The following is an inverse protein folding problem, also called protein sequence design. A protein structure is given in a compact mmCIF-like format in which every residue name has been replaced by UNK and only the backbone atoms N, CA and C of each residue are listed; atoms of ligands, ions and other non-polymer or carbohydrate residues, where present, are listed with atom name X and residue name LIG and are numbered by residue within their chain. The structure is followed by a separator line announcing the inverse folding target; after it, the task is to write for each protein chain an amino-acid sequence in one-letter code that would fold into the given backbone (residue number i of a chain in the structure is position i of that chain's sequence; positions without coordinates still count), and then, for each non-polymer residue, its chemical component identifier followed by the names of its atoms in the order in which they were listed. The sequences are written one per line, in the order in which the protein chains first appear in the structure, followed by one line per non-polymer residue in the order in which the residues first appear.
data_IF_674593211338
#
_entry.id   IF_674593211338
#
_cell.length_a   1.000
_cell.length_b   1.000
_cell.length_c   1.000
_cell.angle_alpha   90.00
_cell.angle_beta   90.00
_cell.angle_gamma   90.00
#
_symmetry.space_group_name_H-M   'P 1'
#
loop_
_entity.id
_entity.type
_entity.pdbx_description
1 polymer ?
#
# COMPACT_ATOMS: atom_id res chain seq x y z
N UNK A 1 19.83 -11.04 6.97
CA UNK A 1 21.02 -11.45 7.49
C UNK A 1 22.35 -10.91 7.33
N UNK A 2 22.55 -9.85 6.90
CA UNK A 2 23.99 -8.76 7.10
C UNK A 2 23.92 -7.84 8.78
N UNK A 3 22.64 -8.07 9.50
CA UNK A 3 22.54 -7.54 10.64
C UNK A 3 23.68 -8.45 11.43
N UNK A 4 22.80 -9.88 11.62
CA UNK A 4 23.10 -10.90 12.64
C UNK A 4 24.80 -10.68 12.29
N UNK A 5 25.24 -10.84 10.92
CA UNK A 5 26.68 -11.28 10.66
C UNK A 5 27.73 -9.94 10.76
N UNK A 6 27.15 -8.76 10.55
CA UNK A 6 27.76 -7.44 11.25
C UNK A 6 28.15 -7.49 12.62
N UNK A 7 26.63 -7.98 13.06
CA UNK A 7 26.57 -7.57 14.51
C UNK A 7 27.29 -8.82 15.37
N UNK A 8 27.57 -9.65 14.58
CA UNK A 8 28.84 -10.96 15.09
C UNK A 8 30.37 -10.29 15.17
N UNK A 9 30.34 -9.83 13.57
CA UNK A 9 31.61 -9.20 13.38
C UNK A 9 31.80 -7.99 14.84
N UNK A 10 30.84 -7.22 14.89
CA UNK A 10 31.25 -5.82 15.66
C UNK A 10 31.54 -6.27 16.95
N UNK A 11 31.18 -7.28 17.50
CA UNK A 11 32.30 -8.67 18.49
C UNK A 11 33.37 -8.84 18.68
N UNK A 12 33.67 -8.75 17.07
CA UNK A 12 35.48 -9.48 16.93
C UNK A 12 35.69 -7.78 16.46
N UNK A 13 35.51 -6.42 17.08
CA UNK A 13 36.25 -5.81 17.00
C UNK A 13 36.29 -5.27 15.55
N UNK A 14 35.84 -6.18 14.40
CA UNK A 14 35.67 -5.74 12.96
C UNK A 14 35.50 -3.85 12.65
N UNK A 15 36.42 -3.73 11.90
CA UNK A 15 36.47 -1.88 11.28
C UNK A 15 35.14 -2.00 10.63
N UNK A 16 34.53 -0.96 11.27
CA UNK A 16 32.86 -0.78 10.48
C UNK A 16 31.87 -1.87 10.82
N UNK A 17 31.92 -2.42 11.60
CA UNK A 17 30.85 -3.68 11.68
C UNK A 17 29.67 -2.79 12.72
N UNK A 18 29.64 -1.95 13.18
CA UNK A 18 29.07 -1.80 13.81
C UNK A 18 27.89 -0.52 12.89
N UNK A 19 28.80 -0.18 12.12
CA UNK A 19 27.44 0.68 11.25
C UNK A 19 26.11 0.16 11.05
N UNK A 20 25.99 -1.64 10.82
CA UNK A 20 25.09 -2.33 10.78
C UNK A 20 23.94 -2.07 11.72
N UNK A 21 24.13 -1.13 12.53
CA UNK A 21 23.71 -1.46 14.14
C UNK A 21 22.03 -0.76 13.74
N UNK A 22 22.63 0.78 13.05
CA UNK A 22 21.99 2.08 12.57
C UNK A 22 20.92 1.27 11.71
N UNK A 23 19.72 2.03 11.68
CA UNK A 23 18.53 1.98 10.96
C UNK A 23 18.67 2.46 9.99
N UNK A 24 19.06 3.57 9.80
CA UNK A 24 19.37 5.09 9.28
C UNK A 24 20.48 4.15 7.69
N UNK A 25 21.65 3.66 8.50
CA UNK A 25 22.56 2.99 7.47
C UNK A 25 21.72 1.87 6.97
N UNK A 26 20.82 0.37 7.23
CA UNK A 26 20.06 -0.21 6.89
C UNK A 26 19.29 -0.42 6.01
N UNK A 27 18.57 0.76 6.29
CA UNK A 27 17.71 1.50 5.53
C UNK A 27 18.07 2.09 3.98
N UNK A 28 19.15 2.87 3.99
CA UNK A 28 19.88 3.25 3.10
C UNK A 28 20.38 2.24 2.32
N UNK A 29 21.11 1.31 2.49
CA UNK A 29 21.67 0.00 2.01
C UNK A 29 20.40 -0.81 1.28
N UNK A 30 19.03 -0.86 2.13
CA UNK A 30 17.89 -1.40 1.44
C UNK A 30 17.75 -0.96 0.28
N UNK A 31 17.63 0.64 0.14
CA UNK A 31 16.92 1.35 -0.69
C UNK A 31 17.80 0.97 -2.16
N UNK A 32 19.04 0.92 -1.84
CA UNK A 32 19.96 0.93 -3.07
C UNK A 32 19.97 -0.51 -3.70
N UNK A 33 20.27 -1.77 -2.94
CA UNK A 33 20.30 -2.91 -2.95
C UNK A 33 18.66 -3.03 -3.66
N UNK A 34 17.49 -2.64 -3.42
CA UNK A 34 16.31 -2.73 -3.84
C UNK A 34 16.15 -2.20 -5.45
N UNK A 35 16.38 -1.01 -5.65
CA UNK A 35 16.85 -0.26 -6.65
C UNK A 35 17.64 -1.02 -7.91
N UNK A 36 18.68 -1.27 -7.52
CA UNK A 36 19.80 -1.92 -8.26
C UNK A 36 19.15 -3.76 -8.15
N UNK A 37 18.82 -4.11 -7.60
CA UNK A 37 17.62 -5.29 -8.09
C UNK A 37 16.82 -4.97 -9.28
N UNK A 38 16.04 -4.50 -8.91
CA UNK A 38 14.91 -4.01 -9.97
C UNK A 38 15.59 -3.11 -10.89
N UNK A 39 16.21 -2.92 -11.29
CA UNK A 39 16.53 -2.13 -12.30
C UNK A 39 17.54 -2.96 -13.18
N UNK A 40 18.39 -3.70 -12.48
CA UNK A 40 19.91 -4.62 -13.19
C UNK A 40 18.97 -6.26 -13.33
N UNK A 41 18.37 -6.32 -12.56
CA UNK A 41 17.65 -8.34 -12.82
C UNK A 41 16.53 -7.89 -13.52
N UNK A 42 15.80 -6.99 -13.43
CA UNK A 42 14.75 -6.51 -13.50
C UNK A 42 14.65 -6.52 -15.60
N UNK A 43 15.54 -6.22 -16.07
CA UNK A 43 15.76 -6.78 -17.33
C UNK A 43 15.71 -8.15 -18.01
N UNK A 44 16.73 -8.72 -17.20
CA UNK A 44 16.86 -10.34 -17.42
C UNK A 44 15.26 -11.16 -17.44
N UNK A 45 14.74 -10.53 -16.20
CA UNK A 45 13.44 -11.21 -16.34
C UNK A 45 12.34 -10.91 -17.23
N UNK A 46 12.22 -9.70 -17.93
CA UNK A 46 11.66 -8.87 -18.49
C UNK A 46 12.17 -9.81 -20.34
N UNK A 47 13.24 -10.00 -20.43
CA UNK A 47 13.81 -10.86 -21.54
C UNK A 47 13.05 -12.64 -21.41
N UNK A 48 13.16 -12.70 -20.36
CA UNK A 48 12.91 -14.27 -19.87
C UNK A 48 11.04 -14.33 -20.07
N UNK A 49 10.15 -13.17 -19.72
CA UNK A 49 8.63 -13.35 -19.79
C UNK A 49 8.46 -13.01 -21.30
N UNK A 50 9.38 -12.32 -21.97
CA UNK A 50 8.66 -12.00 -23.08
C UNK A 50 9.46 -13.00 -23.96
N UNK A 51 10.47 -14.33 -24.00
CA UNK A 51 10.74 -15.13 -24.43
C UNK A 51 9.39 -16.54 -24.15
N UNK A 52 8.79 -16.34 -23.29
CA UNK A 52 7.55 -17.24 -22.70
C UNK A 52 6.83 -16.59 -23.48
N UNK A 53 6.46 -15.89 -24.29
CA UNK A 53 5.32 -14.57 -24.61
C UNK A 53 4.09 -14.59 -23.68
N UNK A 54 4.46 -14.13 -22.92
CA UNK A 54 3.82 -13.70 -21.58
C UNK A 54 3.42 -12.27 -21.86
N UNK A 55 2.75 -12.15 -23.48
CA UNK A 55 2.26 -10.82 -23.63
C UNK A 55 0.77 -10.83 -23.10
N UNK A 56 0.41 -9.39 -23.27
CA UNK A 56 -0.96 -9.19 -22.79
C UNK A 56 -2.07 -9.08 -23.97
N UNK A 57 -2.86 -9.77 -23.94
CA UNK A 57 -3.96 -10.01 -25.25
C UNK A 57 -4.56 -8.75 -24.94
N UNK A 58 -3.97 -7.33 -25.73
CA UNK A 58 -4.89 -6.20 -25.29
C UNK A 58 -6.48 -6.15 -25.52
N UNK A 59 -6.87 -6.01 -24.60
CA UNK A 59 -8.60 -5.45 -24.95
C UNK A 59 -9.02 -4.77 -25.64
N UNK A 60 -9.40 -4.39 -26.82
CA UNK A 60 -9.35 -3.49 -27.62
C UNK A 60 -10.69 -2.17 -26.48
N UNK A 61 -10.41 -1.28 -26.18
CA UNK A 61 -11.23 -1.11 -25.58
C UNK A 61 -11.35 0.88 -26.28
N UNK A 62 -11.05 0.64 -27.68
CA UNK A 62 -11.16 2.14 -28.48
C UNK A 62 -10.33 3.34 -27.96
N UNK A 63 -9.22 3.14 -27.01
CA UNK A 63 -8.36 4.10 -26.26
C UNK A 63 -7.24 4.11 -27.51
N UNK A 64 -7.30 5.26 -27.69
CA UNK A 64 -5.67 6.13 -28.34
C UNK A 64 -4.34 5.07 -27.41
N UNK A 65 -3.42 4.85 -28.26
CA UNK A 65 -1.83 4.06 -28.15
C UNK A 65 -2.35 2.64 -27.66
N UNK A 66 -3.26 2.46 -27.32
CA UNK A 66 -3.82 1.22 -26.53
C UNK A 66 -3.29 -0.65 -27.71
N UNK A 67 -3.27 -0.24 -29.07
CA UNK A 67 -2.76 -0.55 -30.13
C UNK A 67 -1.04 -1.24 -29.94
N UNK A 68 -0.56 -0.41 -29.46
CA UNK A 68 1.06 -0.12 -29.44
C UNK A 68 1.75 -0.59 -28.21
N UNK A 69 0.50 -0.96 -27.28
CA UNK A 69 0.98 -1.84 -26.03
C UNK A 69 0.42 -3.33 -26.27
N UNK A 70 0.34 -3.54 -27.50
CA UNK A 70 0.18 -5.36 -27.77
C UNK A 70 1.95 -5.39 -28.08
N UNK A 71 1.84 -6.99 -27.21
CA UNK A 71 3.45 -7.64 -26.77
C UNK A 71 4.12 -6.97 -25.97
N UNK A 72 3.92 -6.26 -24.90
CA UNK A 72 4.18 -6.16 -23.82
C UNK A 72 4.30 -6.91 -22.96
N UNK A 73 5.55 -7.58 -22.10
CA UNK A 73 4.39 -8.95 -21.21
C UNK A 73 3.97 -8.11 -19.85
N UNK A 74 3.54 -9.22 -19.07
CA UNK A 74 2.85 -8.97 -17.92
C UNK A 74 3.33 -10.01 -16.22
N UNK A 75 3.02 -9.95 -15.60
CA UNK A 75 3.84 -10.28 -14.55
C UNK A 75 5.00 -9.77 -13.94
N UNK A 76 5.26 -8.22 -13.82
CA UNK A 76 6.49 -7.53 -14.07
C UNK A 76 6.23 -7.45 -12.25
N UNK A 77 5.33 -7.67 -11.51
CA UNK A 77 4.91 -8.02 -10.11
C UNK A 77 6.56 -8.93 -9.49
N UNK A 78 6.60 -9.54 -10.24
CA UNK A 78 7.66 -10.33 -9.96
C UNK A 78 9.22 -9.32 -9.34
N UNK A 79 9.70 -8.79 -10.48
CA UNK A 79 10.62 -7.62 -10.37
C UNK A 79 10.24 -6.94 -9.10
N UNK A 80 9.40 -6.54 -8.76
CA UNK A 80 8.99 -5.57 -7.25
C UNK A 80 9.02 -6.56 -6.02
N UNK A 81 8.49 -7.68 -6.06
CA UNK A 81 8.51 -8.85 -4.97
C UNK A 81 10.16 -9.44 -4.52
N UNK A 82 10.83 -9.71 -5.61
CA UNK A 82 12.13 -9.91 -5.24
C UNK A 82 12.71 -8.96 -4.82
N UNK A 83 12.46 -7.33 -5.64
CA UNK A 83 13.57 -6.33 -5.04
C UNK A 83 13.29 -5.69 -3.45
N UNK A 84 11.71 -6.37 -3.19
CA UNK A 84 11.29 -6.09 -1.37
C UNK A 84 12.30 -6.72 -0.67
N UNK A 85 11.83 -8.74 -1.25
CA UNK A 85 12.18 -9.66 -0.15
C UNK A 85 13.51 -9.57 -0.20
N UNK A 86 14.30 -9.85 -1.09
CA UNK A 86 16.13 -9.67 -0.77
C UNK A 86 16.55 -9.13 0.02
N UNK A 87 16.15 -7.16 -0.40
CA UNK A 87 17.18 -6.22 0.70
C UNK A 87 16.34 -6.52 1.81
N UNK A 88 14.94 -6.56 2.01
CA UNK A 88 14.84 -7.13 3.34
C UNK A 88 15.05 -8.06 4.58
N UNK A 89 15.33 -9.37 3.67
CA UNK A 89 15.87 -10.49 4.07
C UNK A 89 17.76 -10.37 4.54
N UNK A 90 18.15 -9.20 3.47
CA UNK A 90 19.87 -8.81 3.93
C UNK A 90 19.31 -7.68 5.02
N UNK A 91 18.99 -6.84 5.18
CA UNK A 91 19.12 -5.19 5.51
C UNK A 91 18.61 -5.49 7.51
N UNK A 92 16.90 -6.37 6.86
CA UNK A 92 16.38 -5.90 8.36
C UNK A 92 16.09 -7.13 9.25
N UNK A 93 16.35 -6.79 10.82
CA UNK A 93 16.01 -7.22 11.68
C UNK A 93 15.12 -8.67 11.46
N UNK A 94 14.99 -10.06 11.05
CA UNK A 94 14.32 -10.92 11.00
C UNK A 94 13.29 -11.34 11.92
N UNK A 95 13.79 -11.29 13.32
CA UNK A 95 13.13 -11.82 14.74
C UNK A 95 12.09 -10.62 14.58
N UNK A 96 11.98 -9.69 14.36
CA UNK A 96 10.89 -8.28 14.50
C UNK A 96 9.77 -9.09 13.85
N UNK A 97 8.71 -8.92 14.12
CA UNK A 97 6.88 -9.22 13.95
C UNK A 97 6.35 -8.54 13.19
N UNK A 98 6.81 -7.33 13.03
CA UNK A 98 6.67 -6.59 11.99
C UNK A 98 7.43 -6.54 10.78
N UNK A 99 8.30 -6.95 10.55
CA UNK A 99 9.41 -7.24 9.76
C UNK A 99 8.37 -8.48 9.06
N UNK A 100 8.25 -9.85 9.50
CA UNK A 100 7.46 -10.93 9.60
C UNK A 100 6.30 -10.71 8.85
N UNK A 101 4.84 -9.95 9.31
CA UNK A 101 4.16 -9.69 8.82
C UNK A 101 3.98 -9.12 7.64
N UNK A 102 4.92 -8.44 7.17
CA UNK A 102 5.33 -7.67 6.06
C UNK A 102 5.71 -8.16 5.34
N UNK A 103 6.61 -9.52 5.19
CA UNK A 103 7.12 -10.65 4.58
C UNK A 103 6.35 -11.19 4.20
N UNK A 104 5.29 -11.69 4.84
CA UNK A 104 4.21 -12.75 4.75
C UNK A 104 3.04 -12.09 3.82
N UNK A 105 3.06 -11.22 3.93
CA UNK A 105 1.99 -9.71 3.16
C UNK A 105 2.46 -10.15 1.91
N UNK A 106 3.80 -9.87 1.40
CA UNK A 106 4.30 -9.50 0.18
C UNK A 106 4.47 -10.99 -0.33
N UNK A 107 4.62 -12.23 0.26
CA UNK A 107 4.75 -13.42 -0.53
C UNK A 107 2.77 -13.59 -0.64
N UNK A 108 2.40 -13.48 0.34
CA UNK A 108 0.96 -13.94 0.25
C UNK A 108 0.09 -13.72 -1.18
N UNK A 109 0.26 -12.25 -0.97
CA UNK A 109 -0.77 -11.49 -2.03
C UNK A 109 0.51 -11.71 -3.51
N UNK A 110 1.63 -11.46 -3.25
CA UNK A 110 2.23 -11.81 -4.72
C UNK A 110 1.97 -13.13 -5.33
N UNK A 111 1.49 -14.05 -4.02
CA UNK A 111 1.29 -15.60 -4.82
C UNK A 111 0.06 -15.47 -5.05
N UNK A 112 -1.13 -14.97 -5.01
CA UNK A 112 -2.38 -14.40 -5.14
C UNK A 112 -2.17 -14.03 -6.65
N UNK A 113 -1.87 -12.78 -6.57
CA UNK A 113 -1.84 -11.87 -7.67
C UNK A 113 -0.81 -12.85 -9.14
N UNK A 114 -0.07 -14.10 -8.51
CA UNK A 114 0.83 -14.69 -9.68
C UNK A 114 -0.51 -15.69 -10.64
N UNK A 115 -0.95 -16.52 -9.10
CA UNK A 115 -2.03 -17.15 -9.53
C UNK A 115 -3.14 -17.09 -10.68
N UNK A 116 -3.38 -15.61 -10.52
CA UNK A 116 -4.37 -14.71 -11.61
C UNK A 116 -3.52 -14.68 -12.58
N UNK A 117 -2.58 -14.10 -12.82
CA UNK A 117 -1.52 -13.45 -13.87
C UNK A 117 -1.31 -15.17 -14.66
N UNK A 118 -0.71 -16.42 -13.69
CA UNK A 118 -0.84 -17.27 -14.54
C UNK A 118 -1.88 -18.03 -14.96
N UNK A 119 -3.45 -17.81 -14.37
CA UNK A 119 -4.61 -18.57 -15.43
C UNK A 119 -4.63 -17.19 -16.68
N UNK A 120 -4.55 -15.89 -16.59
CA UNK A 120 -4.70 -15.53 -17.52
C UNK A 120 -3.53 -15.88 -18.80
N UNK A 121 -2.38 -15.83 -18.51
CA UNK A 121 -1.44 -15.99 -19.36
C UNK A 121 -1.56 -17.55 -20.16
N UNK A 122 -1.29 -18.29 -19.21
CA UNK A 122 -0.59 -19.96 -19.54
C UNK A 122 -2.08 -20.83 -19.56
N UNK A 123 -3.02 -20.15 -19.02
CA UNK A 123 -4.26 -21.23 -19.28
C UNK A 123 -5.38 -20.26 -20.60
N UNK A 124 -4.87 -19.61 -20.80
CA UNK A 124 -5.69 -18.03 -21.72
C UNK A 124 -7.04 -18.11 -21.65
N UNK A 125 -7.02 -18.03 -19.80
CA UNK A 125 -8.58 -17.51 -19.89
C UNK A 125 -8.59 -15.99 -19.55
N UNK A 126 -9.09 -15.48 -20.16
CA UNK A 126 -8.78 -13.44 -20.38
C UNK A 126 -10.04 -13.37 -18.88
N UNK A 127 -10.46 -13.95 -18.40
CA UNK A 127 -11.12 -13.86 -17.09
C UNK A 127 -10.42 -13.81 -15.70
N UNK A 128 -8.89 -14.46 -15.61
CA UNK A 128 -8.60 -14.45 -14.38
C UNK A 128 -9.25 -15.65 -13.60
N UNK A 129 -8.56 -15.71 -12.24
CA UNK A 129 -8.94 -16.05 -11.17
C UNK A 129 -10.33 -15.34 -10.89
N UNK A 130 -11.37 -16.29 -11.17
CA UNK A 130 -12.64 -15.84 -10.56
C UNK A 130 -12.70 -14.99 -8.97
N UNK A 131 -12.96 -13.43 -8.90
CA UNK A 131 -13.22 -12.35 -8.02
C UNK A 131 -12.62 -13.10 -6.38
N UNK A 132 -14.18 -14.22 -6.29
CA UNK A 132 -14.47 -15.07 -4.99
C UNK A 132 -13.38 -15.29 -4.05
N UNK A 133 -12.56 -16.16 -4.43
CA UNK A 133 -11.28 -16.57 -4.87
C UNK A 133 -10.36 -15.28 -3.98
N UNK A 134 -10.02 -14.15 -4.81
CA UNK A 134 -9.36 -13.03 -4.58
C UNK A 134 -9.71 -12.64 -3.16
N UNK A 135 -10.70 -12.56 -3.26
CA UNK A 135 -11.02 -11.86 -1.79
C UNK A 135 -11.09 -12.47 -0.65
N UNK A 136 -11.50 -14.11 -0.51
CA UNK A 136 -11.16 -14.78 -0.07
C UNK A 136 -9.70 -14.78 0.69
N UNK A 137 -8.86 -15.19 -0.48
CA UNK A 137 -7.53 -14.72 0.20
C UNK A 137 -6.98 -13.73 0.64
N UNK A 138 -7.58 -12.27 0.45
CA UNK A 138 -7.23 -11.04 1.01
C UNK A 138 -8.19 -11.44 2.34
N UNK A 139 -8.87 -11.88 2.74
CA UNK A 139 -9.52 -11.92 3.74
C UNK A 139 -8.92 -12.84 5.14
N UNK A 140 -8.14 -13.98 4.37
CA UNK A 140 -7.16 -14.38 4.72
C UNK A 140 -5.64 -14.14 5.42
N UNK A 141 -5.63 -12.97 4.49
CA UNK A 141 -4.21 -12.22 4.79
C UNK A 141 -4.64 -11.37 6.37
N UNK A 142 -6.03 -10.40 6.21
CA UNK A 142 -6.28 -10.00 7.08
C UNK A 142 -6.47 -10.52 8.02
N UNK A 143 -7.39 -11.72 8.03
CA UNK A 143 -7.27 -12.58 9.38
C UNK A 143 -5.85 -12.68 9.88
N UNK A 144 -4.80 -13.22 9.24
CA UNK A 144 -3.70 -13.75 9.95
C UNK A 144 -3.07 -12.43 10.33
N UNK A 145 -2.85 -11.64 9.36
CA UNK A 145 -2.46 -10.09 10.31
C UNK A 145 -3.17 -9.50 11.47
N UNK A 146 -4.34 -9.76 12.02
CA UNK A 146 -5.45 -9.36 12.54
C UNK A 146 -5.18 -10.23 13.89
N UNK A 147 -5.16 -11.50 13.90
CA UNK A 147 -4.69 -12.18 14.93
C UNK A 147 -3.22 -12.53 15.44
N UNK A 148 -2.32 -11.84 14.91
CA UNK A 148 -0.62 -11.78 14.79
C UNK A 148 -0.77 -10.74 16.35
N UNK A 149 -1.58 -9.28 15.19
CA UNK A 149 -1.52 -8.31 15.79
C UNK A 149 -2.11 -8.18 17.34
N UNK A 150 -3.28 -9.10 17.43
CA UNK A 150 -4.19 -9.94 19.14
C UNK A 150 -2.93 -10.50 20.14
N UNK A 151 -3.09 -11.20 19.00
CA UNK A 151 -1.80 -12.17 20.09
C UNK A 151 -0.65 -12.16 20.65
N UNK A 152 0.45 -11.84 19.76
CA UNK A 152 2.15 -11.57 19.66
C UNK A 152 1.94 -10.47 21.02
N UNK A 153 2.55 -10.96 22.22
CA UNK A 153 2.86 -10.09 23.16
C UNK A 153 4.08 -8.92 22.71
N UNK A 154 4.50 -9.26 21.59
CA UNK A 154 5.67 -7.75 20.85
C UNK A 154 4.83 -6.90 20.27
N UNK A 155 3.67 -6.94 20.57
CA UNK A 155 2.32 -5.75 19.43
C UNK A 155 1.87 -5.09 20.91
N UNK A 156 3.01 -3.94 21.35
CA UNK A 156 2.73 -3.06 21.94
C UNK A 156 2.57 -1.64 21.64
N UNK A 157 1.65 -0.68 22.33
CA UNK A 157 2.02 0.72 22.26
C UNK A 157 2.30 1.44 23.63
N UNK A 158 2.95 2.28 23.28
CA UNK A 158 2.72 3.46 24.43
C UNK A 158 2.05 4.81 24.11
N UNK A 159 1.39 4.99 24.99
CA UNK A 159 0.38 6.45 25.01
C UNK A 159 1.59 7.53 25.60
N UNK A 160 1.15 9.02 25.33
CA UNK A 160 1.50 9.95 25.84
C UNK A 160 0.52 10.22 27.21
N UNK A 161 1.17 10.52 28.12
CA UNK A 161 0.41 10.77 29.47
C UNK A 161 0.83 12.23 29.60
N UNK A 162 0.10 13.22 29.90
CA UNK A 162 0.37 14.68 30.42
C UNK A 162 0.18 14.15 31.20
N UNK A 163 1.08 14.93 32.42
CA UNK A 163 1.38 15.58 33.48
C UNK A 163 0.88 16.80 33.94
N UNK A 164 -0.35 17.25 34.11
CA UNK A 164 -0.54 18.57 34.12
C UNK A 164 -0.25 18.74 35.67
N UNK A 165 0.23 20.38 35.99
CA UNK A 165 0.46 20.83 37.11
C UNK A 165 -0.18 22.20 37.11
N UNK A 166 -1.61 22.50 37.94
CA UNK A 166 -2.29 23.77 37.63
C UNK A 166 -3.05 24.15 36.63
N UNK A 167 -3.26 23.27 35.66
CA UNK A 167 -4.06 23.18 34.12
C UNK A 167 -2.93 23.62 33.58
N UNK A 168 -1.38 24.00 33.59
CA UNK A 168 -0.01 24.47 32.88
C UNK A 168 0.79 22.32 32.30
N UNK A 169 0.75 22.07 30.98
CA UNK A 169 1.33 20.89 30.81
C UNK A 169 2.89 21.36 31.13
N UNK A 170 3.22 20.81 32.49
CA UNK A 170 4.72 20.74 32.46
C UNK A 170 5.65 19.70 32.21
N UNK A 171 5.69 18.45 31.74
CA UNK A 171 5.77 17.49 31.57
C UNK A 171 5.02 16.09 30.45
N UNK A 172 5.36 15.72 29.23
CA UNK A 172 4.73 14.78 28.39
C UNK A 172 5.44 13.46 28.93
N UNK A 173 5.48 12.61 29.91
CA UNK A 173 5.38 11.68 30.03
C UNK A 173 5.00 10.52 29.45
N UNK A 174 5.77 9.42 28.77
CA UNK A 174 5.00 7.91 28.11
C UNK A 174 5.20 7.09 29.57
N UNK A 175 3.81 6.44 29.93
CA UNK A 175 4.29 5.85 30.51
C UNK A 175 4.57 4.51 30.17
N UNK A 176 5.86 3.43 31.04
CA UNK A 176 6.08 2.70 30.39
C UNK A 176 5.86 1.05 30.31
N UNK A 177 4.51 1.39 30.51
CA UNK A 177 3.68 0.57 30.76
C UNK A 177 3.24 0.06 28.79
N UNK A 178 3.73 -0.92 28.54
CA UNK A 178 3.46 -1.50 27.51
C UNK A 178 1.80 -2.21 27.42
N UNK A 179 1.34 -1.75 26.66
CA UNK A 179 -0.55 -1.98 26.76
C UNK A 179 -0.85 -2.53 25.10
N UNK A 180 -1.28 -3.67 25.32
CA UNK A 180 -2.15 -4.07 24.18
C UNK A 180 -3.43 -3.19 23.85
N UNK A 181 -3.18 -2.38 22.91
CA UNK A 181 -4.36 -1.31 22.34
C UNK A 181 -5.62 -1.40 21.15
N UNK A 182 -6.59 -1.47 20.89
CA UNK A 182 -7.09 -1.35 19.57
C UNK A 182 -7.60 0.10 19.14
N UNK A 183 -6.69 0.80 19.83
CA UNK A 183 -6.55 2.39 19.70
C UNK A 183 -5.72 2.66 18.77
N UNK A 184 -6.29 3.55 17.51
CA UNK A 184 -5.95 4.43 16.58
C UNK A 184 -5.61 5.45 15.97
N UNK A 185 -4.93 5.81 15.27
CA UNK A 185 -4.86 7.52 15.12
C UNK A 185 -5.47 8.11 13.95
N UNK A 186 -6.89 9.01 14.51
CA UNK A 186 -7.38 9.68 13.58
C UNK A 186 -7.05 10.92 13.39
N UNK A 187 -7.24 11.31 11.91
CA UNK A 187 -7.13 13.24 11.64
C UNK A 187 -8.18 13.62 12.08
N UNK A 188 -7.82 15.17 12.14
CA UNK A 188 -8.78 16.18 12.42
C UNK A 188 -9.50 16.17 13.80
N UNK A 189 -8.70 15.21 14.85
CA UNK A 189 -9.78 14.96 15.80
C UNK A 189 -8.82 15.04 17.07
N UNK A 190 -9.26 16.01 18.68
CA UNK A 190 -8.29 16.77 19.34
C UNK A 190 -7.67 15.19 20.12
N UNK A 191 -6.50 15.10 20.38
CA UNK A 191 -5.59 14.15 21.11
C UNK A 191 -5.55 12.76 19.91
N UNK A 192 -6.08 12.89 18.67
CA UNK A 192 -5.59 12.10 17.48
C UNK A 192 -6.42 10.48 17.86
N UNK A 193 -6.77 10.40 18.38
CA UNK A 193 -6.86 8.80 19.09
C UNK A 193 -7.95 8.71 18.97
N UNK A 194 -8.65 6.93 18.01
CA UNK A 194 -9.80 6.48 18.18
C UNK A 194 -9.97 5.36 18.16
N UNK A 195 -10.30 4.86 19.77
CA UNK A 195 -10.55 3.42 19.76
C UNK A 195 -11.24 2.50 19.90
N UNK A 196 -11.36 1.58 18.84
CA UNK A 196 -12.01 0.54 18.55
C UNK A 196 -13.74 0.08 19.59
N UNK A 197 -12.83 0.19 21.37
CA UNK A 197 -13.51 -0.32 22.35
C UNK A 197 -14.53 0.58 22.44
N UNK A 198 -14.62 2.00 22.16
CA UNK A 198 -15.89 3.06 21.92
C UNK A 198 -17.07 2.43 21.26
N UNK A 199 -16.55 1.21 19.95
CA UNK A 199 -17.77 1.14 19.06
C UNK A 199 -18.65 -0.07 19.42
N UNK A 200 -18.35 -0.80 20.83
CA UNK A 200 -18.41 -1.77 21.55
C UNK A 200 -18.98 -1.70 22.94
N UNK A 201 -18.83 -0.59 23.73
CA UNK A 201 -19.41 0.01 24.96
C UNK A 201 -20.83 -0.54 25.69
N UNK A 202 -21.68 -1.22 24.81
CA UNK A 202 -23.00 -2.05 24.95
C UNK A 202 -22.18 -3.86 25.32
N UNK A 203 -21.04 -3.94 25.09
CA UNK A 203 -21.00 -5.64 25.06
C UNK A 203 -20.06 -5.67 26.95
N UNK A 204 -20.27 -4.78 27.11
CA UNK A 204 -20.39 -5.10 28.99
C UNK A 204 -18.76 -5.79 29.45
N UNK A 205 -18.44 -6.47 29.81
CA UNK A 205 -17.42 -7.39 30.75
C UNK A 205 -17.02 -8.37 29.36
N UNK A 206 -17.23 -8.12 27.77
CA UNK A 206 -17.01 -8.90 27.12
C UNK A 206 -16.21 -7.14 25.74
N UNK A 207 -16.11 -6.42 26.53
CA UNK A 207 -15.69 -5.10 25.40
C UNK A 207 -14.48 -5.15 24.88
N UNK A 208 -13.00 -5.66 25.72
CA UNK A 208 -11.93 -5.89 25.29
C UNK A 208 -11.70 -7.33 24.00
N UNK A 209 -12.56 -8.17 24.28
CA UNK A 209 -12.20 -9.08 23.03
C UNK A 209 -13.38 -8.56 21.81
N UNK A 210 -14.36 -8.09 21.93
CA UNK A 210 -15.61 -7.50 21.01
C UNK A 210 -14.58 -6.31 20.28
N UNK A 211 -13.86 -5.42 21.05
CA UNK A 211 -13.01 -4.39 20.41
C UNK A 211 -12.03 -4.66 19.39
N UNK A 212 -11.01 -5.66 19.91
CA UNK A 212 -9.98 -6.92 18.79
C UNK A 212 -11.31 -7.57 17.68
N UNK A 213 -12.33 -7.90 18.10
CA UNK A 213 -13.21 -8.35 16.61
C UNK A 213 -13.38 -7.18 15.52
N UNK A 214 -13.77 -6.08 16.26
CA UNK A 214 -14.01 -5.19 15.25
C UNK A 214 -13.03 -4.49 14.83
N UNK A 215 -11.64 -4.56 15.42
CA UNK A 215 -10.07 -4.52 15.00
C UNK A 215 -9.74 -5.56 13.53
N UNK A 216 -9.51 -6.99 14.00
CA UNK A 216 -9.79 -7.67 12.94
C UNK A 216 -10.80 -7.43 11.42
N UNK A 217 -11.78 -6.96 12.04
CA UNK A 217 -12.68 -6.70 10.93
C UNK A 217 -12.43 -5.68 9.93
N UNK A 218 -11.92 -4.19 10.76
CA UNK A 218 -11.42 -3.63 10.15
C UNK A 218 -9.99 -3.76 9.32
N UNK A 219 -9.27 -4.44 9.74
CA UNK A 219 -8.14 -5.19 9.24
C UNK A 219 -8.55 -6.00 8.04
N UNK A 220 -9.01 -6.59 7.80
CA UNK A 220 -9.57 -7.34 6.93
C UNK A 220 -10.21 -6.50 5.41
N UNK A 221 -10.94 -5.27 6.29
CA UNK A 221 -11.48 -4.25 5.49
C UNK A 221 -10.68 -3.28 4.55
N UNK A 222 -9.36 -2.91 5.81
CA UNK A 222 -8.61 -2.16 4.80
C UNK A 222 -8.06 -2.86 3.94
N UNK A 223 -6.81 -4.28 4.52
CA UNK A 223 -6.47 -5.34 3.07
C UNK A 223 -7.20 -5.23 1.67
N UNK A 224 -8.67 -5.39 2.11
CA UNK A 224 -9.25 -6.00 0.69
C UNK A 224 -9.61 -4.39 0.06
N UNK A 225 -9.58 -3.87 0.63
CA UNK A 225 -9.94 -2.40 -0.06
C UNK A 225 -8.86 -1.78 -0.72
N UNK A 226 -7.56 -1.42 0.19
CA UNK A 226 -6.72 -1.04 -0.44
C UNK A 226 -5.83 -1.38 -1.51
N UNK A 227 -6.30 -3.06 -1.33
CA UNK A 227 -5.26 -3.94 -2.66
C UNK A 227 -5.56 -3.91 -3.77
N UNK A 228 -6.88 -4.05 -3.92
CA UNK A 228 -8.40 -4.05 -4.75
C UNK A 228 -8.06 -2.23 -5.38
N UNK A 229 -7.80 -1.62 -4.71
CA UNK A 229 -7.84 -0.66 -5.13
C UNK A 229 -6.60 0.19 -5.78
N UNK A 230 -5.45 -0.90 -5.35
CA UNK A 230 -3.99 -0.63 -5.90
C UNK A 230 -4.04 -1.20 -7.43
N UNK A 231 -4.98 -2.41 -7.34
CA UNK A 231 -5.06 -3.39 -8.51
C UNK A 231 -6.14 -2.54 -9.92
N UNK A 232 -7.29 -1.86 -8.89
CA UNK A 232 -7.89 -1.32 -10.12
C UNK A 232 -6.76 0.20 -10.49
N UNK A 233 -5.86 0.79 -10.15
CA UNK A 233 -5.20 1.49 -10.27
C UNK A 233 -4.21 1.36 -11.13
N UNK A 234 -3.97 0.35 -11.44
CA UNK A 234 -3.15 -0.29 -12.37
C UNK A 234 -3.31 -0.58 -13.92
N UNK A 235 -4.41 0.83 -14.47
CA UNK A 235 -4.72 0.53 -15.81
C UNK A 235 -3.84 1.70 -16.78
N UNK A 236 -2.60 2.44 -16.21
CA UNK A 236 -1.84 3.14 -16.83
C UNK A 236 -0.63 3.35 -16.72
N UNK A 237 0.48 2.98 -17.68
CA UNK A 237 1.80 3.02 -17.33
C UNK A 237 2.40 3.69 -16.02
N UNK A 238 2.98 2.96 -15.31
CA UNK A 238 3.58 3.86 -14.32
C UNK A 238 2.78 4.16 -12.96
N UNK A 239 1.56 4.44 -13.26
CA UNK A 239 0.45 4.88 -12.06
C UNK A 239 0.47 4.57 -10.65
N UNK A 240 0.08 3.06 -10.83
CA UNK A 240 0.16 2.44 -9.76
C UNK A 240 1.59 2.15 -8.39
N UNK A 241 2.71 1.87 -9.53
CA UNK A 241 3.97 2.15 -9.14
C UNK A 241 4.59 3.60 -8.71
N UNK A 242 4.08 4.18 -9.23
CA UNK A 242 4.66 5.61 -9.07
C UNK A 242 4.12 6.58 -7.63
N UNK A 243 2.54 5.51 -7.73
CA UNK A 243 1.78 6.01 -6.79
C UNK A 243 1.71 5.41 -4.97
N UNK A 244 2.53 4.27 -5.40
CA UNK A 244 2.65 3.40 -4.03
C UNK A 244 4.01 3.72 -3.85
N UNK A 245 5.15 4.33 -4.40
CA UNK A 245 6.23 5.20 -4.30
C UNK A 245 5.76 6.02 -2.96
N UNK A 246 4.74 6.78 -3.73
CA UNK A 246 5.04 8.66 -3.02
C UNK A 246 4.35 7.99 -1.85
N UNK A 247 3.18 7.10 -1.37
CA UNK A 247 2.65 6.51 -0.45
C UNK A 247 3.62 5.64 0.77
N UNK A 248 4.31 5.55 -0.51
CA UNK A 248 5.41 4.27 0.79
C UNK A 248 6.43 5.08 1.60
N UNK A 249 6.91 6.13 0.59
CA UNK A 249 7.50 7.42 1.49
C UNK A 249 6.57 8.19 2.58
N UNK A 250 5.63 8.57 2.83
CA UNK A 250 4.78 8.49 3.81
C UNK A 250 4.76 7.96 4.89
N UNK A 251 4.16 6.55 4.23
CA UNK A 251 4.38 5.74 5.46
C UNK A 251 5.49 5.33 6.68
N UNK A 252 6.98 5.39 5.37
CA UNK A 252 8.09 5.27 5.73
C UNK A 252 8.36 6.51 7.06
N UNK A 253 8.22 8.03 6.47
CA UNK A 253 8.31 8.55 7.65
C UNK A 253 7.83 8.13 8.85
N UNK A 254 6.19 8.13 8.50
CA UNK A 254 5.62 7.76 10.08
C UNK A 254 5.72 6.78 10.50
N UNK A 255 6.24 5.48 10.44
CA UNK A 255 6.90 4.32 10.75
C UNK A 255 8.01 5.42 11.77
N UNK A 256 9.13 5.86 10.83
CA UNK A 256 10.04 6.57 11.52
C UNK A 256 9.55 7.43 12.79
N UNK A 257 8.81 8.39 12.41
CA UNK A 257 7.96 9.29 13.87
C UNK A 257 7.58 8.37 14.83
N UNK A 258 6.75 7.17 14.74
CA UNK A 258 6.27 6.55 15.86
C UNK A 258 7.07 5.42 16.17
N UNK A 259 8.27 5.38 15.91
CA UNK A 259 9.33 4.60 16.59
C UNK A 259 10.08 5.56 17.40
N UNK A 260 10.08 6.58 16.72
CA UNK A 260 11.11 7.54 17.95
C UNK A 260 10.00 8.58 18.90
N UNK A 261 10.53 8.82 20.20
CA UNK A 261 9.74 9.07 21.36
C UNK A 261 9.42 10.83 21.05
N UNK A 262 10.53 10.96 20.85
CA UNK A 262 10.50 12.41 20.89
C UNK A 262 9.78 13.30 19.66
N UNK A 263 9.75 12.22 18.66
CA UNK A 263 8.91 12.37 17.13
C UNK A 263 7.26 12.06 17.79
N UNK A 264 7.44 11.31 18.44
CA UNK A 264 5.85 10.58 18.29
C UNK A 264 5.31 11.45 19.73
N UNK A 265 6.05 11.86 20.18
CA UNK A 265 5.09 12.84 21.61
C UNK A 265 4.86 14.31 20.85
N UNK A 266 5.69 14.94 19.98
CA UNK A 266 6.10 15.67 19.42
C UNK A 266 4.50 16.49 18.33
N UNK A 267 4.33 15.21 17.81
CA UNK A 267 3.23 14.75 17.00
C UNK A 267 1.77 14.65 17.46
N UNK A 268 1.83 14.04 19.05
CA UNK A 268 1.02 13.51 19.62
C UNK A 268 -0.12 12.46 18.94
N UNK A 269 1.45 11.58 18.63
CA UNK A 269 1.00 9.74 17.99
C UNK A 269 1.52 9.05 19.11
N UNK A 270 1.13 7.89 18.55
CA UNK A 270 1.48 6.54 19.87
C UNK A 270 2.58 6.36 19.24
N UNK A 271 3.85 5.98 20.42
CA UNK A 271 5.05 5.24 20.39
C UNK A 271 5.14 3.82 20.15
N UNK A 272 5.58 2.96 19.20
CA UNK A 272 5.01 2.22 18.59
C UNK A 272 6.69 1.36 18.53
N UNK A 273 7.38 0.60 20.01
CA UNK A 273 8.25 -0.26 19.81
C UNK A 273 8.75 -1.11 18.64
N UNK A 274 9.92 -1.09 18.36
CA UNK A 274 10.06 -2.15 17.04
C UNK A 274 9.95 -1.67 15.41
N UNK A 275 8.38 -0.68 15.37
CA UNK A 275 8.57 0.14 14.25
C UNK A 275 10.25 0.58 13.36
N UNK A 276 10.95 0.82 13.98
CA UNK A 276 12.11 1.42 13.01
C UNK A 276 12.59 0.39 12.28
N UNK A 277 12.14 -0.69 12.47
CA UNK A 277 12.09 -1.67 11.38
C UNK A 277 11.72 -1.62 9.93
N UNK A 278 10.24 -1.35 10.20
CA UNK A 278 9.67 -0.93 9.29
C UNK A 278 10.32 -0.03 8.22
N UNK A 279 11.32 0.84 8.66
CA UNK A 279 11.68 2.09 8.33
C UNK A 279 12.65 1.10 7.01
N UNK A 280 13.47 0.36 7.24
CA UNK A 280 14.22 -0.68 6.57
C UNK A 280 13.48 -1.41 5.36
N UNK A 281 12.48 -1.88 5.77
CA UNK A 281 11.47 -2.30 4.57
C UNK A 281 10.73 -1.26 4.11
N UNK A 282 10.05 -0.22 4.48
CA UNK A 282 9.52 0.70 3.70
C UNK A 282 10.87 0.98 2.38
N UNK A 283 12.11 1.51 3.11
CA UNK A 283 12.98 1.57 1.84
C UNK A 283 13.69 0.63 1.14
N UNK A 284 13.59 -0.40 1.40
CA UNK A 284 13.34 -1.74 -0.02
C UNK A 284 12.14 -1.63 -0.79
N UNK A 285 10.96 -1.43 -0.20
CA UNK A 285 9.54 -1.06 -1.06
C UNK A 285 9.58 0.37 -2.03
N UNK A 286 10.03 1.27 -1.48
CA UNK A 286 10.58 2.17 -2.05
C UNK A 286 11.29 2.29 -3.18
N UNK A 287 12.58 1.49 -3.19
CA UNK A 287 13.61 0.86 -4.19
C UNK A 287 12.54 0.32 -5.05
N UNK A 288 12.04 -0.50 -4.50
CA UNK A 288 11.66 -1.83 -5.98
C UNK A 288 10.41 -0.86 -6.62
N UNK A 289 9.73 -0.45 -6.14
CA UNK A 289 8.42 0.65 -6.88
C UNK A 289 9.09 1.82 -7.45
N UNK A 290 10.60 2.67 -7.39
CA UNK A 290 10.95 3.35 -7.96
C UNK A 290 11.52 2.90 -9.48
N UNK A 291 12.22 1.46 -8.97
CA UNK A 291 13.16 1.06 -9.66
C UNK A 291 12.59 0.37 -10.79
N UNK A 292 11.28 -0.54 -10.11
CA UNK A 292 10.45 -0.86 -11.19
C UNK A 292 9.78 0.32 -12.54
N UNK A 293 9.57 1.35 -12.50
CA UNK A 293 9.60 2.81 -13.00
C UNK A 293 10.69 2.80 -14.13
N UNK A 294 11.19 2.03 -13.92
CA UNK A 294 12.74 2.45 -14.68
C UNK A 294 12.21 1.92 -16.41
N UNK A 295 11.41 0.46 -16.33
CA UNK A 295 10.67 0.15 -17.50
C UNK A 295 9.11 0.10 -17.20
N UNK A 296 8.31 0.58 -16.42
CA UNK A 296 7.00 0.51 -16.57
C UNK A 296 6.59 1.96 -16.31
N UNK A 297 7.27 2.85 -16.88
CA UNK A 297 7.21 4.32 -17.24
C UNK A 297 6.72 4.12 -18.23
N UNK A 298 5.79 5.27 -18.70
CA UNK A 298 5.27 5.60 -20.25
C UNK A 298 6.34 5.69 -21.36
N UNK A 299 6.40 5.24 -22.53
CA UNK A 299 6.36 4.04 -22.60
C UNK A 299 6.43 2.34 -22.22
N UNK A 300 5.47 1.87 -21.53
CA UNK A 300 6.28 0.54 -20.68
C UNK A 300 6.32 -0.06 -21.65
N UNK A 301 7.79 -1.18 -20.71
CA UNK A 301 8.34 -2.08 -21.56
C UNK A 301 8.17 -3.86 -20.24
N UNK A 302 7.24 -3.61 -19.68
CA UNK A 302 6.52 -4.26 -18.66
C UNK A 302 5.58 -3.79 -17.60
N UNK A 303 4.18 -5.09 -18.25
CA UNK A 303 2.99 -4.39 -17.26
C UNK A 303 3.38 -5.31 -15.42
N UNK A 304 2.24 -4.24 -14.90
CA UNK A 304 2.63 -5.08 -13.44
C UNK A 304 2.44 -6.15 -12.90
N UNK A 305 0.55 -6.22 -13.59
CA UNK A 305 -0.29 -7.28 -13.54
C UNK A 305 -0.76 -7.71 -12.26
N UNK A 306 -1.52 -8.16 -11.90
CA UNK A 306 -2.26 -8.96 -10.50
C UNK A 306 -1.16 -8.74 -9.55
N UNK A 307 0.25 -9.77 -9.73
CA UNK A 307 0.86 -10.27 -9.18
C UNK A 307 1.62 -9.29 -8.01
N UNK A 308 1.96 -7.62 -8.73
CA UNK A 308 2.26 -6.55 -8.37
C UNK A 308 1.83 -5.56 -7.79
N UNK A 309 0.63 -5.04 -8.74
CA UNK A 309 -0.62 -4.25 -8.25
C UNK A 309 -1.56 -4.62 -6.62
N UNK A 310 -1.83 -6.07 -6.66
CA UNK A 310 -2.19 -6.57 -5.33
C UNK A 310 -1.62 -6.50 -4.30
N UNK A 311 -0.08 -7.07 -4.53
CA UNK A 311 1.28 -6.71 -3.39
C UNK A 311 1.52 -5.46 -2.84
N UNK A 312 1.14 -4.28 -4.13
CA UNK A 312 1.44 -3.46 -3.73
C UNK A 312 0.58 -2.74 -2.55
N UNK A 313 -0.85 -2.79 -3.03
CA UNK A 313 -1.87 -2.76 -2.11
C UNK A 313 -1.90 -2.73 -0.61
N UNK A 314 -2.07 -4.52 -1.03
CA UNK A 314 -1.67 -5.05 0.68
C UNK A 314 -0.53 -5.05 1.63
N UNK A 315 1.02 -4.54 0.69
CA UNK A 315 1.68 -4.14 1.84
C UNK A 315 1.58 -2.86 2.76
N UNK A 316 0.61 -1.58 1.60
CA UNK A 316 1.00 -0.09 1.79
C UNK A 316 -0.48 -0.47 3.28
N UNK A 317 -1.68 -1.28 2.54
CA UNK A 317 -2.36 -1.44 4.30
C UNK A 317 -2.39 -2.08 4.80
N UNK A 318 -0.93 -3.48 5.26
CA UNK A 318 -0.67 -3.60 6.24
C UNK A 318 0.67 -2.96 7.11
N UNK A 319 1.26 -2.03 6.12
CA UNK A 319 1.74 -1.43 6.75
C UNK A 319 1.25 -0.12 8.22
N UNK A 320 0.19 0.28 7.21
CA UNK A 320 -0.37 1.35 8.05
C UNK A 320 -1.40 0.76 8.86
N UNK A 321 -1.46 -0.08 9.43
CA UNK A 321 -2.24 -0.83 10.25
C UNK A 321 -0.97 -1.01 11.37
N UNK A 322 -0.17 -1.75 10.61
CA UNK A 322 1.24 -1.87 11.95
C UNK A 322 1.67 -0.74 12.60
N UNK A 323 1.61 0.36 11.85
CA UNK A 323 1.68 1.60 12.47
C UNK A 323 0.65 2.47 13.01
N UNK A 324 -0.67 2.01 13.28
CA UNK A 324 -1.56 2.29 14.04
C UNK A 324 -2.57 3.61 13.12
N UNK A 325 -2.16 3.73 11.32
CA UNK A 325 -2.75 4.99 10.71
C UNK A 325 -3.79 4.56 9.86
N UNK A 326 -4.55 3.16 10.12
CA UNK A 326 -5.40 2.84 9.20
C UNK A 326 -6.43 4.13 8.97
N UNK A 327 -6.90 4.79 9.37
CA UNK A 327 -8.18 5.58 9.21
C UNK A 327 -7.21 6.94 8.53
N UNK A 328 -5.60 7.07 8.09
CA UNK A 328 -5.54 7.77 7.23
C UNK A 328 -5.07 6.94 5.70
N UNK A 329 -5.57 5.77 5.96
CA UNK A 329 -5.48 5.82 4.30
C UNK A 329 -6.66 6.63 3.25
N UNK A 330 -7.69 6.87 3.67
CA UNK A 330 -8.45 7.52 2.70
C UNK A 330 -7.97 8.82 2.36
N UNK A 331 -7.10 9.53 2.89
CA UNK A 331 -6.18 10.55 2.83
C UNK A 331 -5.55 10.05 1.93
N UNK A 332 -4.18 9.21 2.13
CA UNK A 332 -3.29 8.90 1.87
C UNK A 332 -3.32 8.26 0.58
N UNK A 333 -4.09 7.24 0.60
CA UNK A 333 -4.22 6.50 -0.94
C UNK A 333 -5.62 7.10 -1.45
N UNK A 334 -5.87 8.28 -1.37
CA UNK A 334 -7.19 9.09 -1.92
C UNK A 334 -7.11 8.53 -3.45
N UNK A 335 -5.91 8.79 -3.87
CA UNK A 335 -5.79 7.96 -5.61
C UNK A 335 -6.42 6.88 -6.35
N UNK A 336 -6.10 5.64 -5.00
CA UNK A 336 -7.12 4.22 -4.95
C UNK A 336 -8.12 4.80 -4.42
N UNK A 337 -8.68 5.14 -3.49
CA UNK A 337 -9.61 5.42 -3.52
C UNK A 337 -10.36 6.19 -4.46
N UNK A 338 -10.44 7.20 -4.88
CA UNK A 338 -11.18 7.58 -6.42
C UNK A 338 -11.35 6.78 -7.28
N UNK A 339 -10.46 6.15 -7.40
CA UNK A 339 -10.46 5.36 -8.98
C UNK A 339 -11.52 4.24 -8.68
N UNK A 340 -11.50 3.52 -7.13
CA UNK A 340 -12.29 2.35 -6.59
C UNK A 340 -13.82 3.49 -6.84
N UNK A 341 -13.63 4.04 -5.72
CA UNK A 341 -15.04 5.12 -6.01
C UNK A 341 -15.65 5.10 -7.35
N UNK A 342 -15.06 5.49 -8.30
CA UNK A 342 -15.33 6.01 -9.45
C UNK A 342 -15.95 4.59 -10.12
N UNK A 343 -15.23 3.21 -9.99
CA UNK A 343 -16.05 2.26 -10.57
C UNK A 343 -17.38 1.63 -10.13
N UNK A 344 -17.55 1.67 -8.64
CA UNK A 344 -18.75 1.49 -7.98
C UNK A 344 -19.40 2.62 -8.22
N UNK A 345 -19.44 3.90 -8.37
CA UNK A 345 -20.40 4.48 -8.72
C UNK A 345 -21.09 4.45 -10.23
N UNK A 346 -20.04 4.40 -10.84
CA UNK A 346 -20.69 4.03 -12.61
C UNK A 346 -21.50 2.63 -12.59
N UNK A 347 -21.03 1.24 -11.85
CA UNK A 347 -21.85 0.52 -11.81
C UNK A 347 -23.22 0.86 -11.15
N UNK A 348 -22.89 0.60 -10.28
CA UNK A 348 -24.51 1.35 -9.23
C UNK A 348 -25.43 1.96 -10.24
N UNK A 349 -24.96 3.09 -10.54
CA UNK A 349 -25.60 4.03 -11.68
C UNK A 349 -26.09 3.65 -12.42
N UNK A 350 -25.20 2.87 -13.25
CA UNK A 350 -25.60 1.77 -14.64
C UNK A 350 -26.68 1.03 -14.31
N UNK A 351 -26.44 0.20 -13.55
CA UNK A 351 -27.66 -0.82 -12.65
C UNK A 351 -29.06 -0.58 -12.25
N UNK A 352 -29.06 1.14 -11.35
CA UNK A 352 -29.89 1.75 -11.40
C UNK A 352 -30.85 2.29 -12.30
N UNK A 353 -30.02 2.73 -13.01
CA UNK A 353 -30.58 3.62 -14.51
C UNK A 353 -31.21 2.41 -15.24
N UNK A 354 -30.32 1.65 -15.98
CA UNK A 354 -31.44 0.27 -16.79
C UNK A 354 -32.47 -0.24 -15.72
N UNK A 355 -32.37 -0.49 -14.42
CA UNK A 355 -34.06 -1.18 -13.71
C UNK A 355 -35.12 -0.24 -13.94
N UNK A 356 -34.46 1.40 -13.75
CA UNK A 356 -35.67 2.46 -13.58
C UNK A 356 -35.99 3.15 -14.83
N UNK A 357 -35.04 2.70 -15.76
CA UNK A 357 -35.56 3.26 -17.47
C UNK A 357 -35.63 3.04 -18.54
N UNK A 358 -35.52 1.44 -18.57
CA UNK A 358 -34.42 0.60 -19.76
C UNK A 358 -33.48 0.81 -19.79
N UNK A 359 -32.68 1.53 -19.71
CA UNK A 359 -31.17 1.97 -20.32
C UNK A 359 -30.39 2.13 -19.15
N UNK A 360 -29.23 1.92 -19.54
CA UNK A 360 -28.28 1.87 -18.48
C UNK A 360 -27.56 3.21 -19.06
N UNK A 361 -27.89 4.31 -17.76
CA UNK A 361 -26.30 5.41 -18.15
C UNK A 361 -25.27 5.68 -17.39
N UNK A 362 -24.38 6.40 -18.08
CA UNK A 362 -23.23 6.21 -17.69
C UNK A 362 -22.97 7.66 -16.44
N UNK A 363 -22.08 8.06 -15.13
CA UNK A 363 -21.63 8.96 -14.62
C UNK A 363 -20.49 9.70 -15.81
N UNK A 364 -19.43 8.92 -15.58
CA UNK A 364 -18.61 8.89 -16.66
C UNK A 364 -18.48 8.50 -17.67
N UNK A 365 -17.55 8.76 -18.55
CA UNK A 365 -16.97 8.46 -19.85
C UNK A 365 -17.18 6.71 -19.86
N UNK A 366 -15.67 6.78 -18.74
CA UNK A 366 -15.48 5.56 -18.60
C UNK A 366 -14.74 5.14 -17.04
N UNK A 367 -14.83 3.86 -16.34
CA UNK A 367 -14.30 3.91 -15.66
C UNK A 367 -13.28 2.83 -15.48
N UNK A 368 -12.34 2.68 -14.53
CA UNK A 368 -11.56 3.56 -13.95
C UNK A 368 -11.64 4.99 -14.11
N UNK A 369 -11.23 5.42 -13.43
CA UNK A 369 -11.41 7.44 -13.57
C UNK A 369 -10.18 7.66 -14.25
N UNK A 370 -9.29 7.19 -14.21
CA UNK A 370 -7.66 7.57 -15.69
C UNK A 370 -8.92 7.10 -16.57
N UNK A 371 -9.42 6.58 -16.86
CA UNK A 371 -10.14 6.22 -18.57
C UNK A 371 -10.57 6.89 -19.10
N UNK A 372 -11.82 7.49 -17.95
CA UNK A 372 -12.85 8.94 -18.11
C UNK A 372 -11.48 10.15 -18.97
N UNK A 373 -10.47 10.20 -18.43
CA UNK A 373 -9.57 11.29 -19.44
C UNK A 373 -8.74 11.01 -20.29
N UNK A 374 -8.72 9.54 -20.59
CA UNK A 374 -8.30 8.99 -22.40
C UNK A 374 -9.41 9.15 -23.43
N UNK A 375 -10.98 9.38 -23.25
CA UNK A 375 -11.87 9.59 -23.73
C UNK A 375 -12.33 11.01 -24.26
N UNK A 376 -12.27 11.23 -25.18
CA UNK A 376 -12.43 12.35 -25.86
C UNK A 376 -14.24 12.59 -25.40
N UNK A 377 -14.66 13.93 -25.07
CA UNK A 377 -16.19 14.14 -24.75
C UNK A 377 -16.86 14.20 -26.54
N UNK A 378 -18.51 13.79 -26.30
CA UNK A 378 -19.06 13.75 -27.53
C UNK A 378 -18.52 12.47 -28.23
N UNK A 379 -18.07 11.40 -28.19
CA UNK A 379 -17.92 10.29 -28.81
C UNK A 379 -19.16 9.43 -28.82
N UNK A 380 -19.78 10.05 -29.47
CA UNK A 380 -21.70 9.04 -28.90
C UNK A 380 -21.77 8.30 -27.50
N UNK A 381 -20.55 8.24 -26.30
CA UNK A 381 -21.18 7.84 -24.75
C UNK A 381 -21.64 8.49 -24.27
N UNK A 382 -23.27 8.60 -24.07
CA UNK A 382 -24.22 9.44 -23.11
C UNK A 382 -23.42 9.04 -21.72
N UNK A 383 -22.82 10.28 -21.04
CA UNK A 383 -22.25 10.18 -20.05
C UNK A 383 -22.70 11.79 -19.23
N UNK A 384 -22.75 11.65 -17.89
CA UNK A 384 -23.39 12.74 -17.58
C UNK A 384 -22.18 13.70 -17.25
N UNK A 385 -21.11 13.52 -17.08
CA UNK A 385 -19.85 14.20 -17.20
C UNK A 385 -18.96 13.77 -18.39
N UNK A 386 -18.78 14.95 -19.47
CA UNK A 386 -18.46 14.88 -20.87
C UNK A 386 -17.16 15.52 -20.81
N UNK A 387 -16.66 16.25 -19.53
CA UNK A 387 -15.09 17.07 -19.93
C UNK A 387 -14.48 16.29 -18.60
N UNK A 388 -13.31 16.24 -19.82
CA UNK A 388 -12.58 17.47 -21.22
C UNK A 388 -12.91 16.57 -21.96
N UNK A 389 -13.34 17.60 -22.94
CA UNK A 389 -13.63 17.08 -24.40
C UNK A 389 -12.45 16.73 -25.39
N UNK A 390 -11.41 17.10 -25.06
CA UNK A 390 -10.11 16.65 -25.65
C UNK A 390 -9.76 15.20 -24.54
N UNK A 391 -8.61 14.54 -25.90
CA UNK A 391 -7.97 13.36 -24.89
C UNK A 391 -6.90 14.16 -24.13
N UNK A 392 -6.46 13.36 -22.54
CA UNK A 392 -5.36 13.78 -22.47
C UNK A 392 -4.14 12.41 -22.17
N UNK A 393 -3.37 12.94 -22.85
CA UNK A 393 -1.90 11.72 -23.35
C UNK A 393 -1.98 11.17 -21.93
N UNK A 394 -1.48 9.58 -21.76
CA UNK A 394 -1.67 9.26 -21.02
C UNK A 394 -0.19 9.65 -20.23
N UNK A 395 0.72 10.07 -20.09
CA UNK A 395 2.09 10.21 -19.35
C UNK A 395 1.83 11.66 -18.67
N UNK A 396 0.71 12.80 -19.04
CA UNK A 396 0.31 13.79 -18.20
C UNK A 396 -0.82 13.20 -17.35
N UNK A 397 -1.75 12.27 -17.72
CA UNK A 397 -3.08 11.77 -16.41
C UNK A 397 -1.55 11.15 -15.18
N UNK A 398 -0.60 10.49 -15.46
CA UNK A 398 -0.05 9.98 -14.96
C UNK A 398 0.92 11.32 -13.88
N UNK A 399 1.37 11.82 -14.36
CA UNK A 399 2.13 13.03 -13.76
C UNK A 399 1.02 13.52 -12.60
N UNK A 400 -0.01 13.89 -13.36
CA UNK A 400 -1.21 14.68 -12.38
C UNK A 400 -1.10 14.03 -11.17
N UNK A 401 -1.60 12.88 -11.77
CA UNK A 401 -2.43 11.55 -10.42
C UNK A 401 -0.91 11.73 -9.30
N UNK A 402 0.13 11.71 -9.47
CA UNK A 402 1.28 11.78 -8.81
C UNK A 402 1.57 13.41 -7.98
N UNK A 403 1.28 13.89 -8.43
CA UNK A 403 1.40 15.78 -7.72
C UNK A 403 0.38 15.42 -7.00
N UNK A 404 -0.85 14.70 -7.38
CA UNK A 404 -1.96 14.52 -6.32
C UNK A 404 -1.68 14.19 -5.17
N UNK A 405 -1.09 12.81 -5.43
CA UNK A 405 -0.77 11.98 -4.66
C UNK A 405 0.34 12.70 -3.55
N UNK A 406 1.50 13.25 -3.91
CA UNK A 406 2.50 14.13 -3.10
C UNK A 406 1.80 15.05 -2.40
N UNK A 407 0.66 15.93 -2.58
CA UNK A 407 0.11 16.46 -2.25
C UNK A 407 -0.82 16.22 -0.65
N UNK A 408 -1.50 14.65 -1.36
CA UNK A 408 -2.28 13.85 -0.45
C UNK A 408 -1.45 13.15 0.77
N UNK A 409 0.01 12.99 0.55
CA UNK A 409 1.01 12.76 1.31
C UNK A 409 1.35 13.22 2.74
N UNK A 410 1.40 14.88 1.99
CA UNK A 410 1.52 16.15 2.77
C UNK A 410 0.71 16.49 3.54
N UNK A 411 -0.61 16.37 2.73
CA UNK A 411 -1.70 16.50 3.82
C UNK A 411 -1.88 15.67 5.01
N UNK A 412 -1.67 14.65 4.85
CA UNK A 412 -1.66 13.50 5.63
C UNK A 412 -0.83 13.12 7.04
N UNK A 413 0.50 13.90 6.81
CA UNK A 413 1.58 14.07 7.32
C UNK A 413 0.88 15.29 8.27
N UNK A 414 0.96 16.69 7.76
CA UNK A 414 0.41 17.58 8.32
C UNK A 414 -1.12 17.72 8.89
N UNK A 415 -1.76 16.69 8.81
CA UNK A 415 -3.19 16.74 9.83
C UNK A 415 -3.04 16.13 10.97
N UNK A 416 -1.84 15.35 11.40
CA UNK A 416 -1.22 14.44 12.67
C UNK A 416 -1.23 15.87 13.57
N UNK A 417 -0.71 17.10 13.04
CA UNK A 417 -0.37 18.37 14.07
C UNK A 417 -1.39 19.40 13.74
N UNK A 418 -2.24 19.32 12.92
CA UNK A 418 -3.47 20.25 12.88
C UNK A 418 -4.49 19.64 14.18
N UNK A 419 -4.67 20.58 14.91
CA UNK A 419 -5.61 20.12 16.43
C UNK A 419 -7.15 21.40 16.40
#
# INVERSE_FOLDING_TARGET
MLYYLFNYLDQLDFPGAGMFKYVSFRSAQALILSLFISTAIGRRIIDKLQMLQIGETVRNLGLEGQMSKKGTPTMGGIIIIIAIVVPTLLCAKLTNIYVILMLVTTIWLGALGFADDYIKVFRKNKEGMHGKFKIIGQIGLGLIVGLVLFMSPDVVIEENMEVRHDNVIEEVRYHAVEKKSTKTTIPFVKNNNFDYAQLVNWAGEYKEEAAWLVFVLMVIFVVTAVSNGANLTDGLDGLAAGSSAIIGVALGILAYMSSHFEFASFLNIMFIPGAEELVVFAAAFIGATVGFLWYNAYPAQVFMGDTGSLTLGGIIAVFAIIIRKELLIPILCGIFLVENLSVLMQTFYFKYTKKKYGEGRRIFKMAPLHHHFQKPGNAGIQALIQKPFNVVPESKIVVRFWLIGIILAVITIVTLKMR
#
